data_IF_379652273657
#
_entry.id   IF_379652273657
#
_cell.length_a   1.000
_cell.length_b   1.000
_cell.length_c   1.000
_cell.angle_alpha   90.00
_cell.angle_beta   90.00
_cell.angle_gamma   90.00
#
_symmetry.space_group_name_H-M   'P 1'
#
loop_
_entity.id
_entity.type
_entity.pdbx_description
1 polymer ?
#
# COMPACT_ATOMS: atom_id res chain seq x y z
N UNK A 1 4.65 17.65 9.33
CA UNK A 1 5.28 17.46 8.73
C UNK A 1 5.01 15.86 7.95
N UNK A 2 4.63 14.93 9.51
CA UNK A 2 4.69 13.55 9.35
C UNK A 2 2.83 12.97 8.40
N UNK A 3 2.09 13.97 9.34
CA UNK A 3 0.79 13.80 8.58
C UNK A 3 1.07 14.61 6.98
N UNK A 4 1.96 15.33 6.41
CA UNK A 4 2.05 15.66 5.13
C UNK A 4 2.64 14.25 4.54
N UNK A 5 4.16 13.89 4.79
CA UNK A 5 4.39 11.96 4.26
C UNK A 5 3.31 11.68 4.27
N UNK A 6 1.99 10.88 5.13
CA UNK A 6 1.11 10.01 5.13
C UNK A 6 0.32 10.30 3.80
N UNK A 7 -0.09 11.49 3.36
CA UNK A 7 -0.73 12.24 2.29
C UNK A 7 -2.67 11.43 2.49
N UNK A 8 -3.18 12.29 3.10
CA UNK A 8 -4.01 11.62 3.95
C UNK A 8 -5.63 11.75 3.22
N UNK A 9 -5.28 12.58 2.45
CA UNK A 9 -6.44 12.32 1.05
C UNK A 9 -6.38 11.07 -0.02
N UNK A 10 -5.46 10.43 -0.07
CA UNK A 10 -4.77 9.50 -0.28
C UNK A 10 -5.50 8.34 0.20
N UNK A 11 -5.90 8.33 1.56
CA UNK A 11 -5.94 6.98 2.62
C UNK A 11 -7.51 6.85 1.90
N UNK A 12 -7.93 7.88 1.24
CA UNK A 12 -9.42 7.59 1.37
C UNK A 12 -9.69 6.73 -0.08
N UNK A 13 -8.71 7.13 -0.75
CA UNK A 13 -8.59 5.89 -2.18
C UNK A 13 -8.87 4.53 -1.85
N UNK A 14 -7.96 4.14 -0.42
CA UNK A 14 -7.48 2.74 -0.53
C UNK A 14 -8.78 2.25 0.52
N UNK A 15 -9.53 3.13 0.97
CA UNK A 15 -10.75 2.92 1.92
C UNK A 15 -11.61 2.43 0.74
N UNK A 16 -11.92 3.43 -0.01
CA UNK A 16 -13.13 3.35 -0.97
C UNK A 16 -12.95 1.63 -2.32
N UNK A 17 -11.58 2.03 -2.44
CA UNK A 17 -10.76 0.26 -3.02
C UNK A 17 -11.68 -0.65 -1.95
N UNK A 18 -10.94 -0.64 -0.76
CA UNK A 18 -11.56 -1.97 -0.08
C UNK A 18 -12.83 -2.41 0.13
N UNK A 19 -13.59 -1.01 -0.20
CA UNK A 19 -15.20 -0.87 0.21
C UNK A 19 -16.03 -1.60 -0.89
N UNK A 20 -15.28 -0.90 -2.34
CA UNK A 20 -15.60 -1.78 -3.27
C UNK A 20 -15.42 -3.23 -3.39
N UNK A 21 -14.63 -4.02 -2.65
CA UNK A 21 -14.73 -5.98 -2.91
C UNK A 21 -15.52 -6.22 -2.09
N UNK A 22 -15.32 -5.13 -0.73
CA UNK A 22 -16.30 -5.52 0.47
C UNK A 22 -17.77 -5.96 -0.37
N UNK A 23 -18.19 -4.66 -0.90
CA UNK A 23 -19.36 -4.51 -1.57
C UNK A 23 -19.66 -5.49 -2.71
N UNK A 24 -18.74 -5.95 -3.88
CA UNK A 24 -19.11 -7.45 -4.37
C UNK A 24 -19.40 -8.35 -3.63
N UNK A 25 -18.44 -8.74 -2.66
CA UNK A 25 -18.62 -9.41 -2.03
C UNK A 25 -20.16 -9.69 -1.26
N UNK A 26 -20.58 -8.63 -0.58
CA UNK A 26 -22.26 -8.52 -0.12
C UNK A 26 -22.86 -8.51 -1.28
N UNK A 27 -22.82 -8.14 -2.81
CA UNK A 27 -23.79 -8.50 -3.56
C UNK A 27 -24.02 -9.78 -4.19
N UNK A 28 -23.14 -10.49 -3.97
CA UNK A 28 -22.73 -11.84 -4.44
C UNK A 28 -23.07 -12.91 -3.32
N UNK A 29 -23.60 -12.10 -2.48
CA UNK A 29 -24.04 -13.44 -0.86
C UNK A 29 -23.14 -14.02 -0.45
N UNK A 30 -22.04 -13.74 -0.58
CA UNK A 30 -20.68 -14.13 0.10
C UNK A 30 -20.44 -13.61 1.29
N UNK A 31 -21.08 -13.05 2.07
CA UNK A 31 -21.13 -12.24 3.39
C UNK A 31 -22.13 -12.59 3.94
N UNK A 32 -22.19 -12.46 5.38
CA UNK A 32 -23.60 -12.63 6.21
C UNK A 32 -24.04 -13.86 5.92
N UNK A 33 -24.04 -14.36 5.68
CA UNK A 33 -24.83 -16.10 5.86
C UNK A 33 -25.17 -16.40 6.80
N UNK A 34 -23.69 -17.49 7.09
CA UNK A 34 -23.70 -17.94 8.49
C UNK A 34 -22.37 -17.66 9.54
N UNK A 35 -21.63 -16.70 9.37
CA UNK A 35 -20.37 -16.21 9.55
C UNK A 35 -20.55 -14.42 10.58
N UNK A 36 -21.26 -14.26 10.40
CA UNK A 36 -21.66 -12.66 10.97
C UNK A 36 -19.71 -12.35 11.52
N UNK A 37 -19.25 -12.72 12.68
CA UNK A 37 -18.20 -12.09 13.17
C UNK A 37 -17.19 -12.52 12.44
N UNK A 38 -16.86 -13.83 12.21
CA UNK A 38 -15.83 -13.77 10.97
C UNK A 38 -15.14 -13.04 10.16
N UNK A 39 -16.62 -12.57 9.04
CA UNK A 39 -17.24 -11.51 7.96
C UNK A 39 -16.75 -9.94 8.12
N UNK A 40 -16.81 -9.59 9.73
CA UNK A 40 -16.74 -8.23 9.75
C UNK A 40 -15.04 -8.39 10.54
N UNK A 41 -14.45 -9.69 10.87
CA UNK A 41 -12.98 -9.41 11.01
C UNK A 41 -12.49 -9.50 10.06
N UNK A 42 -12.88 -10.19 8.70
CA UNK A 42 -12.28 -10.04 7.40
C UNK A 42 -12.76 -8.75 7.01
N UNK A 43 -14.01 -8.13 6.76
CA UNK A 43 -13.49 -6.64 6.70
C UNK A 43 -12.27 -5.81 6.84
N UNK A 44 -12.53 -5.85 8.66
CA UNK A 44 -11.57 -5.09 9.08
C UNK A 44 -10.19 -5.17 9.14
N UNK A 45 -9.67 -6.38 8.84
CA UNK A 45 -8.79 -6.95 8.38
C UNK A 45 -8.36 -5.95 6.83
N UNK A 46 -9.14 -6.28 6.28
CA UNK A 46 -8.91 -5.87 4.94
C UNK A 46 -8.51 -4.25 4.43
N UNK A 47 -9.55 -3.35 4.85
CA UNK A 47 -9.32 -2.14 5.17
C UNK A 47 -8.30 -1.65 5.61
N UNK A 48 -7.59 -2.41 6.86
CA UNK A 48 -6.39 -2.06 7.77
C UNK A 48 -5.47 -2.48 6.53
N UNK A 49 -5.07 -3.57 5.90
CA UNK A 49 -4.07 -4.03 5.00
C UNK A 49 -4.23 -3.12 3.93
N UNK A 50 -5.39 -2.43 3.38
CA UNK A 50 -5.42 -1.13 2.30
C UNK A 50 -4.85 0.09 2.52
N UNK A 51 -5.39 0.21 4.17
CA UNK A 51 -4.64 1.36 4.38
C UNK A 51 -3.53 1.42 4.92
N UNK A 52 -2.93 0.46 5.12
CA UNK A 52 -1.46 0.16 5.59
C UNK A 52 -0.44 -0.10 4.55
N UNK A 53 -1.21 -0.77 3.12
CA UNK A 53 -0.59 -0.45 1.98
C UNK A 53 -0.32 0.94 1.35
N UNK A 54 -1.78 1.51 1.39
CA UNK A 54 -1.22 2.88 0.89
C UNK A 54 -0.26 4.13 1.54
N UNK A 55 -0.61 3.87 2.94
CA UNK A 55 -0.01 4.22 4.28
C UNK A 55 1.86 4.31 3.99
N UNK A 56 2.38 2.91 3.89
CA UNK A 56 3.53 2.66 3.63
C UNK A 56 4.20 2.73 2.11
N UNK A 57 3.37 3.10 1.53
CA UNK A 57 3.64 3.73 -0.21
C UNK A 57 3.98 5.04 -0.16
N UNK A 58 3.18 5.83 0.26
CA UNK A 58 3.40 7.35 0.33
C UNK A 58 4.37 7.63 1.66
N UNK A 59 4.77 7.06 2.47
CA UNK A 59 5.83 7.52 3.18
C UNK A 59 7.01 6.98 2.43
N UNK A 60 7.31 5.91 2.29
CA UNK A 60 8.24 5.80 1.33
C UNK A 60 8.84 6.39 0.30
N UNK A 61 7.37 6.93 -0.59
CA UNK A 61 7.82 8.07 -1.81
C UNK A 61 8.20 9.52 -0.82
N UNK A 62 7.69 9.41 -0.28
CA UNK A 62 7.89 10.87 0.05
C UNK A 62 9.55 10.60 0.79
N UNK A 63 9.93 9.79 1.53
CA UNK A 63 11.60 9.35 1.84
C UNK A 63 12.57 9.71 0.82
N UNK A 64 11.59 9.11 -0.87
CA UNK A 64 12.81 9.13 -1.66
C UNK A 64 12.51 10.54 -2.45
N UNK A 65 11.39 10.65 -2.58
CA UNK A 65 11.04 12.18 -3.38
C UNK A 65 11.34 13.55 -2.52
N UNK A 66 10.62 13.59 -1.35
CA UNK A 66 10.69 14.74 -0.09
C UNK A 66 11.92 14.89 0.36
N UNK A 67 13.14 14.11 0.35
CA UNK A 67 13.85 14.44 1.03
C UNK A 67 14.78 15.97 0.72
N UNK A 68 14.55 16.05 -0.51
CA UNK A 68 15.04 17.69 -0.90
C UNK A 68 13.51 18.95 -0.28
N UNK A 69 12.66 18.69 -0.07
CA UNK A 69 11.51 19.67 0.55
C UNK A 69 11.90 20.11 1.81
N UNK A 70 12.59 19.25 2.97
CA UNK A 70 12.49 18.85 3.87
C UNK A 70 14.22 19.79 4.40
N UNK A 71 14.91 20.58 3.61
CA UNK A 71 16.11 21.07 3.73
C UNK A 71 16.45 22.26 5.02
N UNK A 72 15.97 21.57 6.01
CA UNK A 72 16.73 22.98 7.10
C UNK A 72 18.15 22.25 7.22
N UNK A 73 18.93 23.14 6.64
CA UNK A 73 20.42 23.12 7.08
C UNK A 73 21.02 23.11 8.31
N UNK A 74 20.49 23.03 8.99
CA UNK A 74 21.09 22.82 10.63
C UNK A 74 20.56 21.71 11.10
N UNK A 75 20.10 20.50 10.45
CA UNK A 75 19.69 19.17 11.34
C UNK A 75 21.09 18.42 11.32
N UNK A 76 21.26 17.35 11.87
CA UNK A 76 22.40 16.61 11.98
C UNK A 76 21.86 16.02 11.33
N UNK A 77 22.79 15.22 9.97
CA UNK A 77 22.59 14.24 8.87
C UNK A 77 23.74 12.67 9.58
N UNK A 78 22.95 11.43 9.10
CA UNK A 78 23.75 10.45 8.98
C UNK A 78 23.34 9.51 8.01
N UNK A 79 24.93 9.18 7.87
CA UNK A 79 24.84 8.18 6.38
C UNK A 79 23.33 6.83 6.77
N UNK A 80 22.61 6.49 5.65
CA UNK A 80 21.65 5.57 5.79
C UNK A 80 21.60 5.50 4.14
N UNK A 81 21.26 4.01 4.04
CA UNK A 81 21.23 3.72 2.15
C UNK A 81 22.00 3.98 1.42
N UNK A 82 23.23 4.96 1.65
CA UNK A 82 23.97 5.49 0.91
C UNK A 82 23.53 6.96 0.45
N UNK A 83 23.37 7.80 1.46
CA UNK A 83 22.62 9.13 1.27
C UNK A 83 22.57 9.61 3.00
N UNK A 84 23.20 10.99 2.86
CA UNK A 84 23.05 11.83 4.09
C UNK A 84 21.43 12.34 4.36
N UNK A 85 21.17 11.49 5.89
CA UNK A 85 19.50 12.03 5.98
C UNK A 85 19.31 12.22 7.28
N UNK A 86 18.20 12.94 7.22
CA UNK A 86 18.04 13.41 8.65
C UNK A 86 17.22 12.22 9.56
N UNK A 87 17.65 12.08 11.25
CA UNK A 87 16.60 11.35 11.68
C UNK A 87 15.35 11.20 11.51
N UNK A 88 14.39 12.16 11.02
CA UNK A 88 13.05 12.22 10.38
C UNK A 88 13.04 11.33 9.19
N UNK A 89 13.99 11.60 8.13
CA UNK A 89 13.48 10.99 7.11
C UNK A 89 13.56 9.62 7.70
N UNK A 90 14.64 8.91 8.15
CA UNK A 90 14.78 7.74 8.40
C UNK A 90 13.59 6.46 9.39
N UNK A 91 13.20 7.67 10.30
CA UNK A 91 11.97 7.57 11.17
C UNK A 91 11.05 7.44 9.98
N UNK A 92 10.30 8.31 8.76
CA UNK A 92 9.58 8.19 8.21
C UNK A 92 9.31 6.89 7.13
N UNK A 93 11.36 6.55 6.79
CA UNK A 93 11.25 5.18 5.68
C UNK A 93 11.04 3.87 6.49
N UNK A 94 11.20 3.78 7.77
CA UNK A 94 11.24 2.94 8.51
C UNK A 94 9.73 2.45 9.27
N UNK A 95 8.72 3.84 9.03
CA UNK A 95 7.65 3.58 9.38
C UNK A 95 6.50 3.25 8.13
N UNK A 96 6.95 3.66 6.83
CA UNK A 96 6.64 3.31 6.01
C UNK A 96 7.01 1.77 5.57
N UNK A 97 8.21 1.41 5.48
CA UNK A 97 8.02 -0.52 5.48
C UNK A 97 7.75 -1.14 7.17
N UNK A 98 7.34 -0.31 7.95
CA UNK A 98 6.74 -1.21 8.78
C UNK A 98 5.18 -1.37 8.46
N UNK A 99 4.58 -0.42 8.13
CA UNK A 99 3.47 -0.63 7.22
C UNK A 99 3.21 -1.37 6.17
N UNK A 100 3.85 -1.45 5.13
CA UNK A 100 3.99 -2.16 4.14
C UNK A 100 4.14 -3.67 4.54
N UNK A 101 5.18 -4.17 5.77
CA UNK A 101 4.80 -5.50 7.03
C UNK A 101 4.26 -5.79 7.65
N UNK A 102 2.61 -4.92 8.07
CA UNK A 102 1.90 -5.04 8.43
C UNK A 102 1.04 -5.46 7.48
N UNK A 103 0.75 -4.51 6.50
CA UNK A 103 -0.08 -5.12 5.10
C UNK A 103 0.23 -6.49 4.96
N UNK A 104 1.53 -6.69 4.49
CA UNK A 104 1.94 -7.95 3.55
C UNK A 104 1.30 -8.81 4.58
N UNK A 105 2.14 -9.26 5.83
CA UNK A 105 1.57 -10.09 6.82
C UNK A 105 -0.19 -10.13 6.86
N UNK A 106 -1.05 -9.27 6.73
CA UNK A 106 -2.36 -9.26 7.15
C UNK A 106 -2.67 -10.07 5.65
N UNK A 107 -2.68 -9.45 4.51
CA UNK A 107 -2.79 -10.27 3.15
C UNK A 107 -2.35 -11.63 2.67
N UNK A 108 -1.19 -12.23 3.81
CA UNK A 108 -0.86 -13.51 3.41
C UNK A 108 -2.07 -14.54 4.56
N UNK A 109 -2.14 -13.52 5.84
CA UNK A 109 -3.03 -14.70 6.43
C UNK A 109 -4.35 -14.43 5.51
N UNK A 110 -4.73 -13.55 4.78
CA UNK A 110 -6.32 -13.62 4.06
C UNK A 110 -6.21 -14.59 2.79
N UNK A 111 -5.09 -14.46 2.24
CA UNK A 111 -4.87 -16.02 1.53
C UNK A 111 -5.17 -16.98 1.93
N UNK A 112 -4.42 -17.33 3.07
CA UNK A 112 -4.45 -18.51 3.66
C UNK A 112 -5.75 -19.26 3.82
N UNK A 113 -6.88 -18.02 4.25
CA UNK A 113 -8.22 -18.62 4.65
C UNK A 113 -9.42 -18.49 3.56
N UNK A 114 -8.55 -18.31 2.41
CA UNK A 114 -9.58 -17.74 1.05
C UNK A 114 -8.81 -19.22 0.17
N UNK A 115 -8.40 -18.91 -1.02
CA UNK A 115 -7.92 -19.81 -1.92
C UNK A 115 -7.63 -20.01 -2.63
N UNK A 116 -6.21 -20.88 -3.41
CA UNK A 116 -4.94 -20.34 -3.57
C UNK A 116 -5.19 -19.47 -5.40
N UNK A 117 -5.97 -19.44 -5.97
CA UNK A 117 -6.74 -18.45 -6.31
C UNK A 117 -5.82 -16.76 -6.32
N UNK A 118 -6.67 -16.63 -5.03
CA UNK A 118 -5.96 -15.16 -4.41
C UNK A 118 -4.69 -14.60 -3.82
N UNK A 119 -4.14 -16.18 -4.03
CA UNK A 119 -2.55 -15.73 -3.84
C UNK A 119 -2.11 -15.65 -5.48
N UNK A 120 -2.74 -16.26 -6.39
CA UNK A 120 -2.19 -15.48 -7.91
C UNK A 120 -2.67 -14.70 -8.20
N UNK A 121 -3.52 -13.71 -7.88
CA UNK A 121 -4.04 -12.37 -8.06
C UNK A 121 -3.00 -11.31 -7.02
N UNK A 122 -2.83 -11.86 -6.08
CA UNK A 122 -2.01 -10.99 -5.06
C UNK A 122 -0.52 -11.24 -5.64
N UNK A 123 -0.31 -12.13 -5.80
CA UNK A 123 1.25 -11.99 -6.92
C UNK A 123 1.46 -11.64 -7.83
N UNK A 124 0.53 -11.31 -8.77
CA UNK A 124 0.23 -10.59 -10.31
C UNK A 124 -0.14 -8.91 -9.72
N UNK A 125 -0.86 -8.85 -8.18
CA UNK A 125 -0.49 -7.08 -7.89
C UNK A 125 0.49 -6.90 -7.65
N UNK A 126 1.46 -7.79 -6.96
CA UNK A 126 2.97 -7.65 -6.19
C UNK A 126 3.81 -7.10 -7.38
N UNK A 127 3.73 -8.12 -8.73
CA UNK A 127 4.39 -8.28 -9.71
C UNK A 127 4.11 -7.05 -10.55
N UNK A 128 2.69 -6.27 -10.59
CA UNK A 128 2.40 -5.43 -11.33
C UNK A 128 2.83 -4.10 -10.55
N UNK A 129 2.64 -3.96 -9.22
CA UNK A 129 3.57 -2.87 -8.43
C UNK A 129 5.06 -2.78 -8.66
N UNK A 130 5.75 -4.03 -8.04
CA UNK A 130 7.43 -3.82 -8.81
C UNK A 130 7.35 -3.55 -10.25
N UNK A 131 6.93 -3.76 -10.98
CA UNK A 131 7.40 -3.66 -12.34
C UNK A 131 6.58 -1.96 -12.60
N UNK A 132 5.79 -1.19 -11.72
CA UNK A 132 5.37 -0.02 -12.56
C UNK A 132 6.38 1.21 -11.71
N UNK A 133 7.64 0.48 -10.75
CA UNK A 133 8.48 0.96 -10.20
C UNK A 133 10.22 0.82 -10.62
N UNK A 134 10.06 -0.43 -10.18
CA UNK A 134 11.35 -1.72 -10.32
C UNK A 134 11.72 -1.76 -11.57
N UNK A 135 13.46 -1.46 -12.05
CA UNK A 135 14.09 -1.93 -12.72
C UNK A 135 14.54 -3.42 -13.09
N UNK A 136 14.05 -3.96 -14.66
CA UNK A 136 13.86 -3.59 -15.46
C UNK A 136 12.85 -3.38 -16.27
N UNK A 137 11.83 -3.45 -16.24
CA UNK A 137 10.51 -3.36 -16.54
C UNK A 137 9.96 -1.62 -15.84
N UNK A 138 10.33 -0.63 -16.15
CA UNK A 138 9.91 0.63 -15.50
C UNK A 138 8.74 1.14 -16.03
N UNK A 139 7.48 0.56 -16.10
CA UNK A 139 6.19 0.97 -16.69
C UNK A 139 6.01 2.86 -17.08
N UNK A 140 6.90 3.44 -16.06
CA UNK A 140 6.15 4.56 -15.69
C UNK A 140 6.96 5.67 -16.66
N UNK A 141 8.14 5.05 -17.44
CA UNK A 141 9.04 5.68 -18.61
C UNK A 141 8.01 5.34 -19.65
N UNK A 142 6.89 5.11 -20.11
CA UNK A 142 6.21 4.32 -21.40
C UNK A 142 4.94 4.95 -21.16
N UNK A 143 4.88 5.96 -20.69
CA UNK A 143 2.90 6.54 -21.07
C UNK A 143 2.16 5.44 -20.32
N UNK A 144 2.26 4.90 -20.12
CA UNK A 144 1.27 3.78 -20.25
C UNK A 144 1.05 3.91 -18.42
N UNK A 145 1.46 4.17 -17.46
CA UNK A 145 0.82 4.28 -16.02
C UNK A 145 -0.48 4.57 -15.98
N UNK A 146 -0.95 5.43 -16.95
CA UNK A 146 -2.55 5.75 -16.15
C UNK A 146 -3.71 4.28 -16.95
N UNK A 147 -3.42 3.79 -17.95
CA UNK A 147 -4.33 2.51 -18.03
C UNK A 147 -3.54 1.49 -17.21
N UNK A 148 -2.61 1.52 -16.75
CA UNK A 148 -2.14 0.07 -15.55
C UNK A 148 -2.65 0.43 -14.50
N UNK A 149 -2.60 1.75 -14.10
CA UNK A 149 -2.68 1.65 -12.11
C UNK A 149 -4.31 1.75 -12.17
N UNK A 150 -5.36 2.01 -13.75
CA UNK A 150 -6.91 1.89 -13.25
C UNK A 150 -6.77 0.14 -13.45
N UNK A 151 -6.16 -0.65 -13.81
CA UNK A 151 -6.17 -1.79 -13.74
C UNK A 151 -5.85 -2.39 -12.48
N UNK A 152 -4.57 -1.97 -11.72
CA UNK A 152 -3.99 -2.33 -10.29
C UNK A 152 -4.82 -1.90 -9.24
N UNK A 153 -5.37 -0.44 -9.29
CA UNK A 153 -6.11 -0.46 -8.43
C UNK A 153 -7.87 -0.78 -7.99
N UNK A 154 -7.91 -1.92 -9.04
CA UNK A 154 -9.64 -2.50 -8.90
C UNK A 154 -10.96 -1.44 -9.64
N UNK A 155 -10.68 -1.74 -10.96
CA UNK A 155 -11.18 -1.19 -11.63
C UNK A 155 -11.63 -2.71 -13.06
N UNK A 156 -12.85 -4.02 -11.85
CA UNK A 156 -13.55 -4.69 -12.19
C UNK A 156 -14.43 -5.24 -11.36
#
# INVERSE_FOLDING_TARGET
>A
MYFIALRPFSLTLAFASTSYGILAAFINDLLFTDRFWHDILLIILITIAGIASQAGANLINDYFEGSFKYKNSSKKTRNFLGRQRTNFDIFVFISGIAALGIAGLIGIYLIYLTDLWMLVIGLIGLIGSYAYTGEPFVYKRRALGVPLSFVLMGLF
#
